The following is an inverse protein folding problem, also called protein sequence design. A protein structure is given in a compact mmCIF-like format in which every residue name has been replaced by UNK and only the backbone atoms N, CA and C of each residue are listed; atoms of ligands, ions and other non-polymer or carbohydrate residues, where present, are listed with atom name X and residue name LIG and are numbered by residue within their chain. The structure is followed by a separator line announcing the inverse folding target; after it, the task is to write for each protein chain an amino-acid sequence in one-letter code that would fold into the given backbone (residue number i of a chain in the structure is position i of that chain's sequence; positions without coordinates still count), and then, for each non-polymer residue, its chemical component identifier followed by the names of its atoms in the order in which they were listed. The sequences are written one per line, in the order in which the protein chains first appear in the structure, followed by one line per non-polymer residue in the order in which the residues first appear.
data_IF_879036200682
#
_entry.id   IF_879036200682
#
_cell.length_a   1.000
_cell.length_b   1.000
_cell.length_c   1.000
_cell.angle_alpha   90.00
_cell.angle_beta   90.00
_cell.angle_gamma   90.00
#
_symmetry.space_group_name_H-M   'P 1'
#
loop_
_entity.id
_entity.type
_entity.pdbx_description
1 polymer ?
#
# COMPACT_ATOMS: atom_id res chain seq x y z
N UNK A 1 -12.56 -14.38 -21.87
CA UNK A 1 -12.31 -15.55 -21.56
C UNK A 1 -12.18 -16.51 -21.86
N UNK A 2 -10.94 -17.04 -21.95
CA UNK A 2 -10.03 -18.41 -22.65
C UNK A 2 -11.20 -19.27 -22.64
N UNK A 3 -11.31 -19.91 -21.55
CA UNK A 3 -12.88 -21.06 -21.35
C UNK A 3 -14.32 -20.47 -21.31
N UNK A 4 -15.12 -20.78 -21.75
CA UNK A 4 -16.37 -20.01 -21.59
C UNK A 4 -17.22 -20.46 -20.73
N UNK A 5 -18.45 -20.39 -19.82
CA UNK A 5 -19.24 -20.92 -18.58
C UNK A 5 -19.75 -22.04 -19.22
N UNK A 6 -19.57 -22.51 -20.61
CA UNK A 6 -19.96 -24.04 -21.21
C UNK A 6 -18.97 -25.03 -20.82
N UNK A 7 -17.80 -24.66 -20.68
CA UNK A 7 -16.40 -25.52 -20.63
C UNK A 7 -15.46 -25.57 -22.02
N UNK A 8 -15.85 -25.10 -22.95
CA UNK A 8 -15.13 -24.95 -24.56
C UNK A 8 -14.61 -23.87 -24.21
N UNK A 9 -13.57 -24.07 -25.02
CA UNK A 9 -12.17 -23.13 -25.67
C UNK A 9 -13.22 -21.78 -26.32
N UNK A 10 -12.93 -20.80 -26.32
CA UNK A 10 -13.48 -19.24 -26.85
C UNK A 10 -13.12 -19.60 -28.27
N UNK A 11 -11.61 -20.23 -28.53
CA UNK A 11 -10.98 -20.02 -29.48
C UNK A 11 -10.28 -21.60 -30.12
N UNK A 12 -11.40 -22.53 -30.30
CA UNK A 12 -10.82 -23.88 -30.17
C UNK A 12 -9.55 -23.94 -31.59
N UNK A 13 -10.17 -23.33 -32.27
CA UNK A 13 -9.12 -23.56 -33.76
C UNK A 13 -7.31 -23.37 -33.45
N UNK A 14 -7.36 -22.67 -32.09
CA UNK A 14 -6.09 -21.94 -31.65
C UNK A 14 -5.39 -22.70 -30.52
N UNK A 15 -6.48 -22.96 -29.41
CA UNK A 15 -6.62 -22.95 -28.42
C UNK A 15 -6.98 -24.63 -27.73
N UNK A 16 -7.02 -25.22 -27.41
CA UNK A 16 -7.16 -26.88 -27.44
C UNK A 16 -7.70 -26.58 -26.04
N UNK A 17 -8.19 -27.74 -25.32
CA UNK A 17 -8.86 -27.76 -23.42
C UNK A 17 -7.44 -28.24 -22.81
N UNK A 18 -7.13 -29.23 -23.36
CA UNK A 18 -5.42 -29.68 -22.81
C UNK A 18 -4.63 -28.76 -22.58
N UNK A 19 -4.49 -28.17 -23.77
CA UNK A 19 -3.21 -27.21 -23.61
C UNK A 19 -3.69 -26.00 -22.93
N UNK A 20 -5.08 -25.47 -22.42
CA UNK A 20 -5.50 -24.43 -21.89
C UNK A 20 -4.97 -24.58 -19.98
N UNK A 21 -5.16 -26.37 -20.26
CA UNK A 21 -5.30 -27.04 -18.67
C UNK A 21 -4.10 -26.96 -18.08
N UNK A 22 -3.22 -27.28 -19.24
CA UNK A 22 -1.94 -27.34 -18.86
C UNK A 22 -1.31 -25.68 -18.96
N UNK A 23 -1.70 -24.98 -19.32
CA UNK A 23 -1.22 -23.22 -19.20
C UNK A 23 -1.76 -22.65 -17.53
N UNK A 24 -2.92 -23.24 -17.51
CA UNK A 24 -4.02 -22.75 -15.80
C UNK A 24 -3.03 -23.97 -15.05
N UNK A 25 -2.23 -24.73 -14.95
CA UNK A 25 -1.20 -25.29 -14.81
C UNK A 25 -0.45 -25.16 -13.97
N UNK A 26 0.35 -24.05 -15.20
CA UNK A 26 1.70 -23.59 -14.74
C UNK A 26 1.42 -22.31 -14.28
N UNK A 27 0.51 -21.42 -13.60
CA UNK A 27 0.11 -20.21 -13.42
C UNK A 27 -0.37 -20.24 -12.37
N UNK A 28 -0.75 -19.44 -11.59
CA UNK A 28 -1.05 -19.11 -10.21
C UNK A 28 -2.42 -18.64 -10.61
N UNK A 29 -3.72 -19.05 -10.14
CA UNK A 29 -4.91 -18.90 -9.86
C UNK A 29 -5.61 -17.40 -10.29
N UNK A 30 -4.66 -16.23 -9.89
CA UNK A 30 -4.88 -14.67 -9.60
C UNK A 30 -4.15 -14.37 -11.61
N UNK A 31 -3.58 -15.10 -11.97
CA UNK A 31 -2.74 -14.87 -13.00
C UNK A 31 -3.76 -15.46 -14.54
N UNK A 32 -3.85 -16.42 -13.89
CA UNK A 32 -5.06 -17.09 -15.09
C UNK A 32 -6.33 -16.09 -15.26
N UNK A 33 -6.99 -16.10 -13.72
CA UNK A 33 -8.08 -15.66 -14.22
C UNK A 33 -7.87 -14.13 -14.75
N UNK A 34 -6.80 -12.91 -14.56
CA UNK A 34 -7.02 -11.53 -14.80
C UNK A 34 -6.34 -12.08 -16.27
N UNK A 35 -5.45 -13.13 -16.60
CA UNK A 35 -5.29 -12.52 -18.45
C UNK A 35 -6.22 -13.72 -18.92
N UNK A 36 -6.24 -14.89 -18.86
CA UNK A 36 -6.78 -16.31 -19.60
C UNK A 36 -8.21 -15.99 -19.01
N UNK A 37 -8.92 -16.07 -18.23
CA UNK A 37 -10.36 -15.23 -17.82
C UNK A 37 -11.09 -14.19 -17.89
N UNK A 38 -10.54 -13.13 -17.86
CA UNK A 38 -10.30 -11.65 -17.92
C UNK A 38 -11.20 -11.40 -16.81
N UNK A 39 -10.75 -11.71 -16.25
CA UNK A 39 -11.74 -11.75 -14.33
C UNK A 39 -11.05 -11.54 -13.46
N UNK A 40 -10.25 -10.51 -13.51
CA UNK A 40 -9.00 -10.31 -11.98
C UNK A 40 -10.12 -10.10 -11.00
N UNK A 41 -9.63 -11.10 -10.24
CA UNK A 41 -10.67 -11.41 -8.56
C UNK A 41 -9.41 -10.63 -7.98
N UNK A 42 -9.55 -9.47 -7.10
CA UNK A 42 -9.37 -8.98 -6.56
C UNK A 42 -8.79 -9.28 -5.10
N UNK A 43 -9.27 -10.95 -4.47
CA UNK A 43 -9.21 -11.61 -3.70
C UNK A 43 -8.15 -12.56 -3.72
N UNK A 44 -7.79 -12.79 -5.12
CA UNK A 44 -6.92 -14.20 -5.38
C UNK A 44 -5.49 -13.43 -5.95
N UNK A 45 -5.30 -12.46 -6.23
CA UNK A 45 -4.12 -11.43 -6.77
C UNK A 45 -3.55 -10.63 -5.88
N UNK A 46 -4.20 -10.26 -4.84
CA UNK A 46 -3.81 -9.10 -3.68
C UNK A 46 -2.66 -9.98 -3.08
N UNK A 47 -1.30 -9.73 -2.70
CA UNK A 47 -0.08 -10.02 -2.01
C UNK A 47 -0.29 -9.43 -0.76
N UNK A 48 -1.38 -8.70 -0.23
CA UNK A 48 -1.42 -8.94 1.01
C UNK A 48 -2.97 -9.00 1.22
N UNK A 49 -3.72 -10.20 1.73
CA UNK A 49 -5.06 -10.29 2.14
C UNK A 49 -5.54 -9.89 2.99
N UNK A 50 -6.84 -9.02 2.78
CA UNK A 50 -7.65 -8.66 3.60
C UNK A 50 -8.00 -9.08 5.10
N UNK A 51 -8.54 -10.39 5.50
CA UNK A 51 -8.51 -11.09 6.16
C UNK A 51 -6.64 -10.81 7.18
N UNK A 52 -5.75 -10.63 7.03
CA UNK A 52 -4.76 -10.46 7.67
C UNK A 52 -4.85 -9.14 8.39
N UNK A 53 -6.01 -7.96 7.77
CA UNK A 53 -5.83 -6.90 8.67
C UNK A 53 -6.67 -6.96 9.79
N UNK A 54 -6.21 -6.59 11.05
CA UNK A 54 -6.90 -6.79 12.47
C UNK A 54 -7.54 -5.49 12.24
N UNK A 55 -8.92 -5.06 12.64
CA UNK A 55 -9.67 -4.30 12.96
C UNK A 55 -9.86 -3.11 14.32
N UNK A 56 -9.44 -2.62 14.33
CA UNK A 56 -9.52 -1.83 15.57
C UNK A 56 -10.92 -0.37 15.41
N UNK A 57 -11.53 -0.48 16.45
CA UNK A 57 -12.90 0.35 16.77
C UNK A 57 -12.01 2.19 16.93
N UNK A 58 -12.51 2.86 16.17
CA UNK A 58 -12.45 4.44 15.99
C UNK A 58 -12.20 5.19 17.12
N UNK A 59 -13.15 4.85 17.87
CA UNK A 59 -13.16 5.71 19.11
C UNK A 59 -12.23 5.11 20.38
N UNK A 60 -11.27 4.10 20.07
CA UNK A 60 -10.34 3.62 21.27
C UNK A 60 -9.29 3.53 20.54
N UNK A 61 -8.43 4.45 20.19
CA UNK A 61 -6.94 4.37 19.92
C UNK A 61 -6.16 3.96 20.73
N UNK A 62 -5.24 2.70 20.54
CA UNK A 62 -4.73 2.44 21.95
C UNK A 62 -3.77 3.52 22.36
N UNK A 63 -2.90 3.43 23.64
CA UNK A 63 -1.78 4.49 23.90
C UNK A 63 -0.40 4.29 22.41
N UNK A 64 -0.39 5.44 22.10
CA UNK A 64 0.71 4.85 20.94
C UNK A 64 1.88 5.32 21.35
N UNK A 65 3.21 4.24 21.14
CA UNK A 65 4.85 4.75 21.52
C UNK A 65 5.19 5.90 20.61
N UNK A 66 4.63 5.34 19.53
CA UNK A 66 5.64 6.24 18.29
C UNK A 66 4.13 6.51 17.50
N UNK A 67 4.22 7.34 16.50
CA UNK A 67 3.69 8.04 15.62
C UNK A 67 4.75 8.24 14.27
N UNK A 68 4.35 7.68 13.12
CA UNK A 68 5.10 7.93 11.72
C UNK A 68 4.58 7.90 10.74
N UNK A 69 5.08 8.75 10.19
CA UNK A 69 4.44 9.44 8.77
C UNK A 69 5.29 8.53 7.68
N UNK A 70 4.71 8.15 6.45
CA UNK A 70 5.22 7.71 5.41
C UNK A 70 4.53 8.60 4.00
N UNK A 71 5.02 9.07 3.54
CA UNK A 71 4.86 9.59 2.15
C UNK A 71 5.86 9.01 0.40
N UNK A 72 4.65 8.96 -0.30
CA UNK A 72 5.06 8.94 -1.55
C UNK A 72 4.37 9.96 -2.46
N UNK A 73 5.41 10.91 -3.12
CA UNK A 73 4.90 12.03 -3.31
C UNK A 73 4.84 12.00 -5.21
N UNK A 74 4.01 12.64 -5.73
CA UNK A 74 4.32 13.51 -7.07
C UNK A 74 3.64 14.61 -7.46
N UNK A 75 4.14 15.34 -8.30
CA UNK A 75 4.19 16.56 -8.42
C UNK A 75 3.77 17.31 -9.53
N UNK A 76 2.88 16.78 -10.26
CA UNK A 76 2.04 16.90 -11.45
C UNK A 76 0.58 17.06 -11.13
N UNK A 77 0.17 18.11 -11.60
CA UNK A 77 -1.17 18.07 -11.13
C UNK A 77 -2.25 17.73 -12.76
N UNK A 78 -1.57 16.89 -13.63
CA UNK A 78 -1.66 16.46 -14.92
C UNK A 78 -2.51 15.28 -14.67
N UNK A 79 -3.72 15.36 -15.60
CA UNK A 79 -5.18 13.48 -15.49
C UNK A 79 -3.60 12.46 -15.69
N UNK A 80 -2.75 12.51 -16.59
CA UNK A 80 -2.16 11.27 -16.33
C UNK A 80 -0.93 11.07 -15.26
N UNK A 81 -1.52 12.19 -14.19
CA UNK A 81 0.03 11.98 -13.18
C UNK A 81 -0.71 11.20 -12.27
N UNK A 82 0.44 10.96 -11.13
CA UNK A 82 0.51 9.80 -10.20
C UNK A 82 -0.35 10.81 -9.08
N UNK A 83 -0.78 10.15 -8.36
CA UNK A 83 -1.11 10.54 -6.66
C UNK A 83 -0.22 10.75 -5.58
N UNK A 84 -0.02 11.91 -4.97
CA UNK A 84 0.44 11.64 -3.89
C UNK A 84 -0.18 10.92 -2.34
N UNK A 85 0.50 10.49 -2.05
CA UNK A 85 -0.33 9.62 -0.93
C UNK A 85 0.70 10.05 0.81
N UNK A 86 -0.05 10.16 1.55
CA UNK A 86 0.25 10.45 3.26
C UNK A 86 0.11 9.11 3.90
N UNK A 87 0.45 8.38 4.62
CA UNK A 87 -0.22 7.39 5.23
C UNK A 87 0.52 7.74 6.88
N UNK A 88 -0.36 7.74 8.06
CA UNK A 88 0.12 7.80 9.18
C UNK A 88 -0.36 6.68 10.69
N UNK A 89 0.57 6.33 11.11
CA UNK A 89 1.18 4.86 11.38
C UNK A 89 1.22 4.85 13.39
N UNK A 90 0.24 4.76 13.75
CA UNK A 90 1.12 4.26 15.13
C UNK A 90 1.25 2.89 16.09
N UNK A 91 2.29 3.36 16.36
CA UNK A 91 3.33 2.04 16.92
C UNK A 91 2.66 1.95 18.17
N UNK A 92 2.49 0.56 18.44
CA UNK A 92 1.52 0.37 20.04
C UNK A 92 2.19 -0.99 20.63
N UNK A 93 1.44 -1.53 21.58
CA UNK A 93 2.17 -3.11 22.60
C UNK A 93 0.81 -3.00 22.85
N UNK A 94 0.20 -4.38 22.71
CA UNK A 94 -0.90 -4.53 22.75
C UNK A 94 -0.98 -4.81 24.58
N UNK A 95 0.23 -5.45 24.89
CA UNK A 95 0.68 -5.54 26.51
C UNK A 95 2.23 -5.85 26.24
N UNK A 96 2.50 -5.96 27.25
CA UNK A 96 4.43 -5.57 27.68
C UNK A 96 5.22 -6.64 27.12
N UNK A 97 4.47 -7.96 26.90
CA UNK A 97 5.05 -9.05 26.05
C UNK A 97 4.59 -9.39 25.21
N UNK A 98 3.79 -8.77 24.38
CA UNK A 98 3.71 -8.51 22.82
C UNK A 98 4.78 -8.19 22.20
N UNK A 99 4.55 -8.16 20.90
CA UNK A 99 5.58 -7.67 19.69
C UNK A 99 4.98 -6.43 19.77
N UNK A 100 5.60 -5.48 19.02
CA UNK A 100 4.77 -3.81 18.71
C UNK A 100 3.97 -4.19 17.32
N UNK A 101 2.97 -3.59 17.57
CA UNK A 101 2.19 -3.74 16.54
C UNK A 101 1.94 -2.34 16.08
N UNK A 102 1.18 -2.25 14.52
CA UNK A 102 1.10 -0.95 13.43
C UNK A 102 0.04 -0.97 13.46
N UNK A 103 -0.75 0.28 13.51
CA UNK A 103 -2.36 0.84 13.53
C UNK A 103 -2.03 2.05 12.44
N UNK A 104 -3.07 1.90 11.27
CA UNK A 104 -3.25 2.42 10.56
C UNK A 104 -4.17 4.02 10.99
N UNK A 105 -3.41 4.98 11.34
CA UNK A 105 -4.25 6.04 11.79
C UNK A 105 -4.84 7.02 10.83
N UNK A 106 -4.22 7.36 9.51
CA UNK A 106 -4.94 8.02 8.53
C UNK A 106 -4.02 7.40 7.49
N UNK A 107 -5.19 7.96 6.12
CA UNK A 107 -4.41 7.68 4.63
C UNK A 107 -5.00 8.85 3.96
N UNK A 108 -3.95 9.46 3.54
CA UNK A 108 -4.28 10.76 2.33
C UNK A 108 -4.48 10.33 1.10
N UNK A 109 -4.64 10.41 0.23
CA UNK A 109 -4.56 10.19 -1.50
C UNK A 109 -5.20 11.62 -2.11
N UNK A 110 -4.42 12.32 -2.82
CA UNK A 110 -4.46 13.05 -3.60
C UNK A 110 -4.08 13.83 -4.31
N UNK A 111 -4.01 14.42 -5.57
CA UNK A 111 -3.24 15.00 -6.78
C UNK A 111 -3.42 16.14 -6.20
N UNK A 112 -2.02 16.88 -6.15
CA UNK A 112 -1.22 18.31 -5.81
C UNK A 112 -0.29 18.71 -6.35
N UNK A 113 -0.37 19.66 -6.35
CA UNK A 113 0.67 20.39 -6.82
C UNK A 113 1.86 20.87 -5.86
N UNK A 114 3.09 20.76 -5.71
CA UNK A 114 4.33 21.22 -4.67
C UNK A 114 3.25 21.84 -3.36
N UNK A 115 3.52 23.66 -3.93
CA UNK A 115 2.49 24.41 -2.64
C UNK A 115 1.98 23.73 -1.93
N UNK A 116 0.43 23.13 -2.32
CA UNK A 116 -0.62 21.98 -1.82
C UNK A 116 -0.07 20.95 -1.03
N UNK A 117 0.90 20.07 -1.81
CA UNK A 117 1.58 19.30 -0.77
C UNK A 117 2.13 19.35 0.14
N UNK A 118 3.07 20.71 -0.14
CA UNK A 118 3.96 21.44 1.12
C UNK A 118 2.96 21.58 2.26
N UNK A 119 1.85 22.60 2.06
CA UNK A 119 1.00 22.90 3.28
C UNK A 119 0.19 21.31 3.70
N UNK A 120 -0.27 20.29 2.98
CA UNK A 120 -1.15 19.44 3.55
C UNK A 120 -0.03 18.84 4.20
N UNK A 121 1.07 17.96 3.77
CA UNK A 121 2.34 17.97 4.83
C UNK A 121 2.29 18.36 5.89
N UNK A 122 2.21 20.16 6.01
CA UNK A 122 2.49 20.38 7.34
C UNK A 122 1.22 20.49 8.11
N UNK A 123 0.24 20.49 7.52
CA UNK A 123 -1.07 20.36 8.42
C UNK A 123 -1.12 19.11 8.71
N UNK A 124 -1.09 17.81 8.26
CA UNK A 124 -0.79 16.30 8.54
C UNK A 124 0.09 16.50 9.69
N UNK A 125 1.43 16.87 9.55
CA UNK A 125 2.57 16.77 10.45
C UNK A 125 1.91 17.42 12.07
N UNK A 126 1.18 18.51 11.48
CA UNK A 126 0.69 19.56 13.02
C UNK A 126 -0.69 18.75 13.08
N UNK A 127 -1.44 17.85 13.08
CA UNK A 127 -2.35 17.45 13.67
C UNK A 127 -1.63 16.13 14.44
N UNK A 128 -0.76 15.66 13.66
CA UNK A 128 -0.71 14.02 13.73
C UNK A 128 0.80 13.86 14.73
N UNK A 129 1.55 15.02 14.96
CA UNK A 129 2.66 15.22 16.10
C UNK A 129 3.87 13.80 15.65
N UNK A 130 3.95 13.65 14.62
CA UNK A 130 4.88 12.17 14.22
C UNK A 130 6.16 12.88 14.68
N UNK A 131 6.69 11.60 15.26
CA UNK A 131 8.25 11.65 15.47
C UNK A 131 8.92 11.71 14.81
N UNK A 132 8.71 11.02 13.25
CA UNK A 132 9.80 10.78 12.32
C UNK A 132 8.59 10.50 10.74
N UNK A 133 9.09 11.27 10.01
CA UNK A 133 8.47 11.50 9.00
C UNK A 133 8.97 11.09 7.78
N UNK A 134 8.86 10.00 7.06
CA UNK A 134 9.71 8.91 5.77
C UNK A 134 9.15 9.54 4.53
N UNK A 135 10.21 9.66 3.47
CA UNK A 135 10.08 10.62 2.61
C UNK A 135 10.45 9.42 1.69
N UNK A 136 9.97 8.57 0.52
CA UNK A 136 10.34 8.25 -0.59
C UNK A 136 12.01 8.95 -1.58
N UNK A 137 13.17 8.97 -1.07
CA UNK A 137 14.04 9.99 -1.79
C UNK A 137 14.22 9.77 -3.78
N UNK A 138 12.79 9.73 -4.11
CA UNK A 138 12.80 9.96 -5.36
C UNK A 138 13.33 11.46 -5.92
N UNK A 139 13.18 11.80 -6.84
CA UNK A 139 12.83 13.12 -7.87
C UNK A 139 12.42 13.94 -7.01
N UNK A 140 10.83 13.57 -6.81
CA UNK A 140 9.68 14.47 -6.36
C UNK A 140 9.79 14.21 -4.60
N UNK A 141 10.61 13.44 -3.59
CA UNK A 141 10.58 13.73 -3.08
C UNK A 141 11.82 14.27 -1.87
N UNK A 142 12.38 14.57 -2.81
CA UNK A 142 13.83 15.43 -2.50
C UNK A 142 13.55 17.13 -2.05
N UNK A 143 12.98 17.91 -2.88
CA UNK A 143 12.41 19.28 -2.97
C UNK A 143 11.42 19.01 -1.94
N UNK A 144 10.35 18.66 -1.41
CA UNK A 144 9.77 18.53 -0.35
C UNK A 144 10.44 17.90 1.07
N UNK A 145 11.44 16.96 1.22
CA UNK A 145 12.22 16.61 1.82
C UNK A 145 13.26 17.70 2.75
N UNK A 146 13.66 18.86 1.73
CA UNK A 146 13.97 20.05 1.80
C UNK A 146 13.41 21.48 2.38
N UNK A 147 12.34 21.78 2.05
CA UNK A 147 11.15 22.24 2.67
C UNK A 147 10.67 21.93 3.89
N UNK A 148 10.64 21.11 4.70
CA UNK A 148 9.98 19.68 5.67
C UNK A 148 10.66 20.25 6.65
N UNK A 149 12.12 20.14 6.51
CA UNK A 149 13.24 20.40 6.74
C UNK A 149 13.71 21.57 7.94
N UNK A 150 13.56 22.40 6.75
CA UNK A 150 13.84 24.09 7.11
C UNK A 150 12.46 24.33 8.12
N UNK A 151 10.92 23.57 8.16
CA UNK A 151 10.17 23.78 9.00
C UNK A 151 10.37 23.29 10.30
N UNK A 152 11.39 22.41 10.25
CA UNK A 152 11.96 21.94 12.03
C UNK A 152 11.02 20.18 11.61
N UNK A 153 10.47 19.83 10.51
CA UNK A 153 10.13 18.62 10.63
C UNK A 153 11.30 17.13 10.43
N UNK A 154 10.91 16.23 11.76
CA UNK A 154 11.85 15.32 11.09
C UNK A 154 11.74 14.23 10.16
N UNK A 155 12.20 14.77 9.14
CA UNK A 155 12.40 13.96 7.80
C UNK A 155 13.44 13.07 7.50
N UNK A 156 13.06 11.90 7.49
CA UNK A 156 13.93 10.48 6.67
C UNK A 156 13.61 10.45 5.36
N UNK A 157 14.66 10.11 4.33
CA UNK A 157 14.55 9.72 3.27
C UNK A 157 15.01 8.42 2.95
N UNK A 158 13.84 7.80 2.57
CA UNK A 158 13.65 6.40 2.22
C UNK A 158 14.23 6.25 0.66
N UNK A 159 15.18 5.06 0.44
CA UNK A 159 15.80 4.78 -1.38
C UNK A 159 15.55 3.77 -0.92
N UNK A 160 14.84 3.32 -1.86
CA UNK A 160 14.72 1.69 -2.26
C UNK A 160 16.13 1.00 -2.93
N UNK A 161 16.77 0.30 -2.84
CA UNK A 161 17.62 -0.88 -3.34
C UNK A 161 17.60 -1.34 -4.61
N UNK A 162 18.80 -0.62 -5.55
CA UNK A 162 18.08 -1.44 -6.94
C UNK A 162 18.14 -3.04 -6.88
N UNK A 163 16.94 -3.14 -7.61
CA UNK A 163 16.34 -4.58 -7.86
C UNK A 163 15.35 -4.08 -6.73
N UNK A 164 14.95 -4.06 -6.09
CA UNK A 164 13.50 -4.09 -5.07
C UNK A 164 12.64 -3.38 -5.95
N UNK A 165 11.57 -3.94 -6.64
CA UNK A 165 10.60 -3.86 -7.45
C UNK A 165 9.53 -3.55 -6.45
N UNK A 166 8.08 -2.94 -6.87
CA UNK A 166 7.14 -2.69 -5.92
C UNK A 166 6.68 -4.52 -5.32
N UNK A 167 6.95 -5.44 -6.11
CA UNK A 167 6.26 -6.39 -5.13
C UNK A 167 6.78 -7.09 -4.73
N UNK A 168 8.48 -7.02 -5.03
CA UNK A 168 9.38 -7.89 -3.62
C UNK A 168 9.60 -6.88 -2.58
N UNK A 169 9.05 -5.34 -2.49
CA UNK A 169 8.72 -4.68 -1.19
C UNK A 169 7.56 -5.02 -0.46
N UNK A 170 6.59 -5.47 -0.84
CA UNK A 170 5.11 -5.93 -0.58
C UNK A 170 5.36 -7.29 -0.14
N UNK A 171 5.95 -8.18 -0.73
CA UNK A 171 6.89 -9.26 -0.37
C UNK A 171 7.37 -9.57 1.10
N UNK A 172 7.98 -8.62 0.81
CA UNK A 172 9.20 -8.55 2.29
C UNK A 172 8.13 -7.82 3.56
N UNK A 173 6.98 -7.44 3.26
CA UNK A 173 6.13 -6.80 4.64
C UNK A 173 4.90 -7.57 4.54
N UNK A 174 4.60 -8.61 3.82
CA UNK A 174 3.71 -9.44 3.71
C UNK A 174 3.37 -9.83 5.10
N UNK A 175 4.32 -10.89 5.82
CA UNK A 175 4.73 -11.89 7.15
C UNK A 175 4.20 -10.74 8.15
N UNK A 176 4.68 -9.71 8.11
CA UNK A 176 3.60 -8.56 9.13
C UNK A 176 1.90 -8.73 8.98
N UNK A 177 1.81 -8.70 8.22
CA UNK A 177 0.02 -9.05 8.36
C UNK A 177 -0.44 -10.07 8.16
N UNK A 178 0.65 -10.74 7.83
CA UNK A 178 0.16 -12.34 8.03
C UNK A 178 0.15 -12.64 9.36
N UNK A 179 0.97 -12.15 10.27
CA UNK A 179 1.34 -12.43 11.74
C UNK A 179 -0.25 -11.98 12.54
N UNK A 180 -0.56 -11.03 12.22
CA UNK A 180 -1.78 -9.96 12.56
C UNK A 180 -1.04 -8.93 13.29
N UNK A 181 -0.10 -8.32 13.02
CA UNK A 181 0.66 -7.34 13.82
C UNK A 181 0.14 -5.68 13.64
N UNK A 182 -0.84 -5.82 12.08
CA UNK A 182 -1.13 -4.84 11.21
C UNK A 182 -2.48 -4.44 11.17
N UNK A 183 -2.97 -3.11 11.96
CA UNK A 183 -4.25 -3.15 11.96
C UNK A 183 -4.94 -1.82 11.62
N UNK A 184 -6.15 -1.89 11.09
CA UNK A 184 -6.77 -0.35 10.24
C UNK A 184 -8.24 -0.42 10.95
N UNK A 185 -8.41 0.99 11.33
CA UNK A 185 -9.78 1.33 11.65
C UNK A 185 -11.11 0.30 10.96
N UNK A 186 -11.72 0.08 11.48
CA UNK A 186 -13.50 -0.11 11.02
C UNK A 186 -13.67 0.37 9.70
N UNK A 187 -14.09 -0.28 8.58
CA UNK A 187 -14.67 0.51 7.12
C UNK A 187 -15.54 1.66 6.95
N UNK A 188 -15.48 2.56 8.21
CA UNK A 188 -16.30 3.67 8.24
C UNK A 188 -15.21 5.26 7.83
N UNK A 189 -14.70 5.01 7.35
CA UNK A 189 -13.70 5.92 6.79
C UNK A 189 -14.15 6.65 5.47
#
# INVERSE_FOLDING_TARGET
PAIMPSGKPVWPQYWKLDELESVKASLSAGKWNAQWMQNPTAEEGSLIKREWWNVWDKDFIPPLEHVIQSYDTAFLKKESADYSAITTWGVFYPDQDSPANLILLDAFKERLEFPELKKEAWEQYRYWNPETVIIEGKASGLPLTYELRKMGIPVINYTPSKGQDKHARVNAVAPLFESGVVWAPDEKF
#
